data_IF_287932680094
#
_entry.id   IF_287932680094
#
_cell.length_a   1.000
_cell.length_b   1.000
_cell.length_c   1.000
_cell.angle_alpha   90.00
_cell.angle_beta   90.00
_cell.angle_gamma   90.00
#
_symmetry.space_group_name_H-M   'P 1'
#
loop_
_entity.id
_entity.type
_entity.pdbx_description
1 polymer ?
#
# COMPACT_ATOMS: atom_id res chain seq x y z
N UNK A 1 1.24 4.41 -15.90
CA UNK A 1 2.46 5.41 -16.10
C UNK A 1 2.97 5.18 -14.52
N UNK A 2 4.49 4.54 -15.15
CA UNK A 2 5.51 4.76 -14.17
C UNK A 2 6.27 5.37 -14.20
N UNK A 3 6.73 6.58 -13.38
CA UNK A 3 8.08 7.59 -13.61
C UNK A 3 9.13 7.32 -11.81
N UNK A 4 9.78 6.79 -12.08
CA UNK A 4 11.06 6.88 -11.19
C UNK A 4 12.81 8.01 -11.82
N UNK A 5 12.75 8.31 -10.40
CA UNK A 5 13.97 9.00 -9.87
C UNK A 5 15.17 8.61 -9.18
N UNK A 6 16.00 8.15 -9.73
CA UNK A 6 17.44 7.63 -8.66
C UNK A 6 18.70 8.97 -8.59
N UNK A 7 19.15 9.09 -7.73
CA UNK A 7 20.07 10.05 -7.09
C UNK A 7 20.94 9.25 -6.41
N UNK A 8 22.27 8.86 -6.80
CA UNK A 8 23.35 8.17 -5.63
C UNK A 8 25.01 9.12 -5.71
N UNK A 9 24.99 9.31 -4.93
CA UNK A 9 26.74 9.94 -4.88
C UNK A 9 27.16 9.37 -3.34
N UNK A 10 28.60 9.43 -3.06
CA UNK A 10 29.27 9.65 -2.16
C UNK A 10 30.70 10.86 -2.00
N UNK A 11 31.08 10.80 -1.14
CA UNK A 11 32.45 11.55 -1.08
C UNK A 11 33.20 10.55 0.18
N UNK A 12 34.59 10.48 0.35
CA UNK A 12 35.41 9.51 1.18
C UNK A 12 34.72 9.51 2.53
N UNK A 13 33.89 8.34 2.57
CA UNK A 13 33.61 7.65 4.12
C UNK A 13 31.81 8.17 3.98
N UNK A 14 31.61 8.98 3.03
CA UNK A 14 30.06 9.17 2.77
C UNK A 14 29.07 8.79 1.47
N UNK A 15 28.58 7.90 1.91
CA UNK A 15 27.51 7.53 0.09
C UNK A 15 26.04 7.50 0.85
N UNK A 16 25.46 8.41 -0.45
CA UNK A 16 24.11 8.17 -0.30
C UNK A 16 23.15 7.65 -1.64
N UNK A 17 21.93 7.67 -1.73
CA UNK A 17 20.98 7.02 -2.40
C UNK A 17 19.80 7.24 -2.54
N UNK A 18 19.11 8.15 -3.13
CA UNK A 18 17.84 8.65 -3.03
C UNK A 18 16.79 8.29 -3.96
N UNK A 19 16.02 7.92 -3.42
CA UNK A 19 14.70 7.55 -5.01
C UNK A 19 13.31 8.01 -5.08
N UNK A 20 12.56 8.49 -5.28
CA UNK A 20 10.93 8.72 -5.81
C UNK A 20 10.78 8.05 -6.91
N UNK A 21 9.38 7.71 -6.52
CA UNK A 21 8.41 6.91 -7.59
C UNK A 21 7.35 7.21 -7.25
N UNK A 22 6.28 7.22 -8.90
CA UNK A 22 5.29 7.54 -9.38
C UNK A 22 4.45 6.45 -9.71
N UNK A 23 3.64 5.92 -9.49
CA UNK A 23 3.00 4.76 -9.88
C UNK A 23 1.75 5.25 -10.35
N UNK A 24 1.02 5.14 -11.62
CA UNK A 24 -0.79 5.71 -12.06
C UNK A 24 -0.88 4.13 -12.58
N UNK A 25 -1.95 3.65 -12.41
CA UNK A 25 -2.41 2.77 -13.12
C UNK A 25 -3.97 2.68 -12.79
N UNK A 26 -4.68 2.43 -14.28
CA UNK A 26 -6.08 2.19 -14.50
C UNK A 26 -6.40 0.98 -14.28
N UNK A 27 -7.07 0.82 -13.85
CA UNK A 27 -8.45 -0.95 -13.34
C UNK A 27 -8.88 -1.63 -14.54
N UNK A 28 -8.57 -3.08 -14.88
CA UNK A 28 -9.43 -3.48 -16.01
C UNK A 28 -10.97 -2.97 -15.97
N UNK A 29 -11.62 -3.11 -14.49
CA UNK A 29 -12.67 -2.54 -14.20
C UNK A 29 -12.69 -0.87 -14.18
N UNK A 30 -14.06 -0.65 -14.28
CA UNK A 30 -14.88 -0.09 -14.93
C UNK A 30 -14.64 1.09 -13.63
N UNK A 31 -14.20 2.43 -13.77
CA UNK A 31 -13.59 3.34 -12.67
C UNK A 31 -12.77 2.93 -11.63
N UNK A 32 -11.73 1.64 -11.72
CA UNK A 32 -11.00 1.16 -10.44
C UNK A 32 -9.38 1.93 -10.94
N UNK A 33 -8.87 2.33 -10.19
CA UNK A 33 -7.72 2.81 -10.07
C UNK A 33 -6.49 2.78 -9.21
N UNK A 34 -5.44 2.83 -9.27
CA UNK A 34 -4.53 2.86 -8.02
C UNK A 34 -3.41 3.58 -8.53
N UNK A 35 -3.14 4.28 -7.42
CA UNK A 35 -1.75 5.55 -7.27
C UNK A 35 -0.79 5.22 -6.12
N UNK A 36 0.46 5.48 -6.52
CA UNK A 36 1.31 5.41 -5.60
C UNK A 36 2.50 6.43 -5.72
N UNK A 37 2.48 7.46 -4.95
CA UNK A 37 3.79 7.77 -4.80
C UNK A 37 5.08 6.99 -3.70
N UNK A 38 6.26 7.20 -4.16
CA UNK A 38 6.79 6.36 -3.45
C UNK A 38 8.44 7.19 -3.13
N UNK A 39 9.32 7.36 -1.72
CA UNK A 39 10.50 7.66 -1.47
C UNK A 39 11.36 6.93 -0.91
N UNK A 40 12.27 6.63 -1.48
CA UNK A 40 13.68 6.03 -0.37
C UNK A 40 14.50 6.62 0.00
N UNK A 41 15.33 6.41 0.72
CA UNK A 41 16.79 6.98 1.14
C UNK A 41 17.50 6.06 2.16
N UNK A 42 18.77 6.10 1.52
CA UNK A 42 19.81 5.21 2.31
C UNK A 42 20.88 6.16 2.36
N UNK A 43 21.30 5.89 3.44
CA UNK A 43 22.68 7.22 4.12
C UNK A 43 23.45 6.24 4.95
N UNK A 44 24.74 6.02 4.18
CA UNK A 44 26.16 5.53 5.42
C UNK A 44 27.27 5.97 5.59
N UNK A 45 27.32 6.51 6.73
CA UNK A 45 28.73 7.89 7.04
C UNK A 45 29.25 7.19 7.69
N UNK A 46 30.71 7.02 7.46
CA UNK A 46 32.10 6.94 8.37
C UNK A 46 32.10 8.40 9.14
N UNK A 47 31.64 8.18 10.28
CA UNK A 47 31.67 9.35 11.39
C UNK A 47 33.30 9.81 11.54
N UNK A 48 34.09 8.83 12.06
CA UNK A 48 35.28 8.47 12.23
C UNK A 48 35.69 7.04 12.45
N UNK A 49 37.42 6.73 12.25
CA UNK A 49 37.84 5.47 12.35
C UNK A 49 37.17 4.40 13.22
N UNK A 50 36.08 4.59 14.18
CA UNK A 50 35.42 4.04 15.29
C UNK A 50 34.49 3.59 15.29
N UNK A 51 33.79 4.98 14.37
CA UNK A 51 32.30 4.84 14.17
C UNK A 51 31.26 5.13 13.12
N UNK A 52 30.60 4.49 12.21
CA UNK A 52 29.90 4.15 11.21
C UNK A 52 28.43 4.52 11.92
N UNK A 53 27.82 5.56 10.95
CA UNK A 53 26.49 5.04 10.94
C UNK A 53 25.51 5.57 9.95
N UNK A 54 24.22 4.84 9.62
CA UNK A 54 23.81 4.74 8.57
C UNK A 54 22.20 4.24 9.19
N UNK A 55 21.28 5.35 8.07
CA UNK A 55 19.99 5.35 7.90
C UNK A 55 19.46 4.72 6.34
N UNK A 56 18.52 3.81 6.77
CA UNK A 56 17.43 3.40 5.54
C UNK A 56 15.97 3.77 6.02
N UNK A 57 15.29 4.63 4.72
CA UNK A 57 14.19 4.89 5.54
C UNK A 57 13.06 4.66 3.75
N UNK A 58 11.96 4.01 3.62
CA UNK A 58 11.07 3.67 2.90
C UNK A 58 9.75 4.14 3.26
N UNK A 59 9.20 5.33 1.94
CA UNK A 59 7.85 5.66 2.84
C UNK A 59 7.16 5.62 1.18
N UNK A 60 5.76 5.54 1.21
CA UNK A 60 4.89 5.32 0.45
C UNK A 60 3.39 5.56 0.72
N UNK A 61 2.70 6.42 -0.12
CA UNK A 61 1.35 6.86 0.22
C UNK A 61 0.51 5.96 -1.42
N UNK A 62 -0.08 5.05 -0.74
CA UNK A 62 -0.79 4.56 -1.69
C UNK A 62 -2.71 5.32 -1.91
N UNK A 63 -3.30 5.61 -2.65
CA UNK A 63 -4.83 5.52 -2.83
C UNK A 63 -4.96 4.60 -4.08
N UNK A 64 -5.91 3.83 -3.78
CA UNK A 64 -6.92 2.80 -4.66
C UNK A 64 -8.71 3.23 -4.63
N UNK A 65 -9.01 3.10 -6.15
CA UNK A 65 -10.48 2.84 -6.16
C UNK A 65 -10.62 1.98 -6.22
N UNK A 66 -11.25 1.25 -5.28
CA UNK A 66 -12.13 -0.06 -5.77
C UNK A 66 -13.59 -0.06 -5.75
N UNK A 67 -13.73 0.14 -7.54
CA UNK A 67 -14.99 0.03 -7.90
C UNK A 67 -15.86 -1.49 -8.19
N UNK A 68 -14.57 -2.26 -8.85
CA UNK A 68 -15.57 -3.49 -9.27
C UNK A 68 -14.01 -4.23 -8.53
N UNK A 69 -14.95 -5.27 -7.69
CA UNK A 69 -14.43 -6.40 -6.87
C UNK A 69 -15.07 -7.66 -7.22
N UNK A 70 -14.57 -8.81 -6.91
CA UNK A 70 -15.25 -9.84 -7.34
C UNK A 70 -16.44 -9.90 -6.39
N UNK A 71 -16.96 -9.81 -5.31
CA UNK A 71 -17.63 -9.61 -3.94
C UNK A 71 -19.11 -8.98 -4.74
N UNK A 72 -18.98 -7.89 -5.83
CA UNK A 72 -19.72 -7.13 -5.71
C UNK A 72 -20.60 -7.10 -7.52
N UNK A 73 -19.58 -5.96 -8.17
CA UNK A 73 -19.82 -5.95 -9.89
C UNK A 73 -19.79 -6.85 -10.43
N UNK A 74 -18.46 -7.60 -10.24
CA UNK A 74 -18.27 -9.16 -11.25
C UNK A 74 -19.15 -10.19 -11.04
N UNK A 75 -19.50 -10.67 -9.33
CA UNK A 75 -20.58 -11.30 -9.03
C UNK A 75 -21.77 -11.30 -9.60
N UNK A 76 -22.46 -10.15 -9.22
CA UNK A 76 -23.35 -9.43 -10.16
C UNK A 76 -23.35 -9.62 -11.61
N UNK A 77 -22.53 -9.57 -12.49
CA UNK A 77 -22.11 -9.48 -13.28
C UNK A 77 -22.32 -11.12 -14.09
N UNK A 78 -22.01 -12.04 -13.78
CA UNK A 78 -21.88 -13.29 -13.34
C UNK A 78 -23.32 -13.91 -13.34
N UNK A 79 -23.97 -13.55 -12.54
CA UNK A 79 -24.96 -13.95 -12.09
C UNK A 79 -26.80 -13.16 -12.66
N UNK A 80 -26.44 -11.76 -13.27
CA UNK A 80 -27.63 -10.79 -13.87
C UNK A 80 -28.08 -11.49 -14.84
N UNK A 81 -29.53 -11.46 -15.07
CA UNK A 81 -30.13 -11.69 -16.18
C UNK A 81 -30.16 -11.57 -17.14
N UNK A 82 -30.05 -12.18 -18.94
CA UNK A 82 -29.40 -11.82 -19.79
C UNK A 82 -30.29 -10.56 -20.41
N UNK A 83 -31.91 -11.08 -19.75
CA UNK A 83 -32.72 -9.85 -20.48
C UNK A 83 -32.83 -8.47 -19.40
N UNK A 84 -32.42 -7.90 -18.63
CA UNK A 84 -32.19 -7.15 -17.98
C UNK A 84 -31.02 -6.31 -18.25
N UNK A 85 -31.43 -5.03 -19.09
CA UNK A 85 -31.01 -4.03 -19.74
C UNK A 85 -29.87 -3.14 -18.48
N UNK A 86 -28.62 -2.85 -18.99
CA UNK A 86 -27.76 -2.30 -17.74
C UNK A 86 -28.18 -0.86 -17.47
N UNK A 87 -29.09 -0.05 -18.82
CA UNK A 87 -29.80 0.97 -18.73
C UNK A 87 -31.28 0.69 -19.82
N UNK A 88 -32.21 1.92 -18.69
CA UNK A 88 -33.26 1.66 -19.44
C UNK A 88 -33.47 2.67 -20.38
N UNK A 89 -34.02 2.81 -21.49
CA UNK A 89 -34.24 4.02 -22.34
C UNK A 89 -33.99 5.06 -22.02
N UNK A 90 -34.99 5.54 -20.62
CA UNK A 90 -34.75 7.11 -20.08
C UNK A 90 -33.37 7.13 -19.37
N UNK A 91 -32.64 6.13 -18.99
CA UNK A 91 -31.27 6.27 -18.46
C UNK A 91 -30.76 6.18 -17.38
N UNK A 92 -32.30 5.55 -17.00
CA UNK A 92 -32.19 4.66 -15.49
C UNK A 92 -31.01 3.48 -15.18
N UNK A 93 -30.90 2.60 -14.22
CA UNK A 93 -30.10 1.47 -14.46
C UNK A 93 -31.32 0.50 -14.20
N UNK A 94 -30.79 -0.56 -15.19
CA UNK A 94 -31.82 -1.63 -15.31
C UNK A 94 -31.97 -2.32 -13.94
N UNK A 95 -32.85 -2.95 -13.24
CA UNK A 95 -32.90 -4.05 -12.30
C UNK A 95 -34.28 -4.92 -12.46
N UNK A 96 -34.31 -6.20 -12.31
CA UNK A 96 -35.52 -7.55 -12.40
C UNK A 96 -36.20 -6.48 -11.57
N UNK A 97 -37.59 -6.69 -11.79
CA UNK A 97 -38.59 -6.10 -11.75
C UNK A 97 -39.33 -6.63 -10.70
N UNK A 98 -39.19 -8.28 -10.66
CA UNK A 98 -40.16 -9.14 -9.89
C UNK A 98 -39.64 -9.95 -9.01
N UNK A 99 -40.36 -9.58 -7.95
CA UNK A 99 -40.18 -9.60 -6.64
C UNK A 99 -39.75 -11.19 -6.15
N UNK A 100 -39.66 -12.58 -6.87
CA UNK A 100 -39.47 -13.95 -6.97
C UNK A 100 -38.32 -13.81 -7.45
N UNK A 101 -37.44 -13.08 -8.06
CA UNK A 101 -36.02 -13.29 -8.65
C UNK A 101 -35.47 -11.54 -8.21
N UNK A 102 -35.67 -10.73 -7.61
CA UNK A 102 -35.16 -9.96 -7.21
C UNK A 102 -34.29 -9.38 -5.98
N UNK A 103 -33.68 -10.72 -5.67
CA UNK A 103 -33.77 -10.46 -3.88
C UNK A 103 -31.86 -10.45 -3.99
N UNK A 104 -31.00 -10.77 -5.48
CA UNK A 104 -29.70 -11.15 -4.65
C UNK A 104 -28.63 -10.55 -5.43
N UNK A 105 -28.74 -9.78 -7.14
CA UNK A 105 -27.98 -9.52 -7.33
C UNK A 105 -28.31 -7.87 -8.26
N UNK A 106 -27.93 -6.68 -7.82
CA UNK A 106 -27.70 -5.32 -8.10
C UNK A 106 -27.25 -5.17 -9.64
N UNK A 107 -27.65 -4.43 -10.39
CA UNK A 107 -27.10 -4.08 -11.83
C UNK A 107 -25.54 -4.35 -11.65
N UNK A 108 -24.46 -4.75 -12.32
CA UNK A 108 -23.13 -4.72 -11.72
C UNK A 108 -22.34 -2.99 -12.48
N UNK A 109 -23.34 -2.42 -14.12
CA UNK A 109 -23.17 -1.25 -14.00
C UNK A 109 -22.99 0.25 -13.04
N UNK A 110 -24.21 0.28 -12.22
CA UNK A 110 -24.82 0.92 -11.27
C UNK A 110 -23.69 0.27 -9.65
N UNK A 111 -23.10 -0.97 -9.72
CA UNK A 111 -22.41 -1.61 -8.68
C UNK A 111 -21.34 -0.53 -8.96
N UNK A 112 -20.51 -0.81 -10.08
CA UNK A 112 -19.19 0.10 -10.48
C UNK A 112 -19.20 1.90 -10.97
N UNK A 113 -20.44 2.32 -10.72
CA UNK A 113 -20.75 3.50 -10.86
C UNK A 113 -21.13 4.47 -10.07
N UNK A 114 -21.59 3.63 -9.39
CA UNK A 114 -22.34 4.96 -8.27
C UNK A 114 -22.26 4.28 -6.74
N UNK A 115 -21.27 3.41 -6.42
CA UNK A 115 -20.45 2.75 -5.24
C UNK A 115 -19.18 3.42 -5.21
N UNK A 116 -19.16 4.35 -4.02
CA UNK A 116 -17.03 4.18 -3.71
C UNK A 116 -16.92 3.41 -2.28
N UNK A 117 -15.49 3.25 -3.14
CA UNK A 117 -14.52 2.18 -2.55
C UNK A 117 -12.98 2.87 -2.50
N UNK A 118 -12.87 3.83 -1.55
CA UNK A 118 -11.45 4.57 -1.47
C UNK A 118 -10.89 3.87 -0.82
N UNK A 119 -9.30 3.54 -0.60
CA UNK A 119 -8.57 3.06 0.41
C UNK A 119 -7.79 3.72 0.06
N UNK A 120 -6.83 4.46 1.24
CA UNK A 120 -5.46 5.31 1.22
C UNK A 120 -4.98 4.64 2.41
N UNK A 121 -3.40 4.15 2.11
CA UNK A 121 -2.57 3.86 2.65
C UNK A 121 -1.57 4.34 2.63
N UNK A 122 -0.63 4.77 3.85
CA UNK A 122 0.72 5.26 4.10
C UNK A 122 1.65 4.74 5.30
N UNK A 123 2.56 4.16 4.48
CA UNK A 123 3.53 3.61 5.13
C UNK A 123 4.71 3.88 5.27
N UNK A 124 5.48 3.87 6.50
CA UNK A 124 6.95 4.29 6.79
C UNK A 124 7.93 3.21 7.45
N UNK A 125 8.24 2.70 6.54
CA UNK A 125 9.95 1.61 7.61
C UNK A 125 11.25 2.70 7.45
N UNK A 126 11.42 2.54 8.62
CA UNK A 126 13.01 3.19 9.03
C UNK A 126 13.92 1.99 9.48
N UNK A 127 15.36 1.86 9.16
CA UNK A 127 16.23 1.58 9.97
C UNK A 127 17.18 2.32 10.16
N UNK A 128 17.62 2.47 11.43
CA UNK A 128 18.93 3.57 11.64
C UNK A 128 20.04 2.68 12.56
N UNK A 129 21.52 2.39 12.49
CA UNK A 129 22.23 1.84 12.81
C UNK A 129 23.78 2.46 13.15
N UNK A 130 23.95 1.96 14.05
CA UNK A 130 25.42 2.68 14.45
C UNK A 130 26.78 1.51 14.20
N UNK A 131 27.70 1.43 14.31
CA UNK A 131 28.96 0.15 14.54
C UNK A 131 29.71 1.08 14.65
N UNK A 132 30.05 0.16 16.06
CA UNK A 132 31.07 1.20 16.87
C UNK A 132 31.97 0.01 16.84
N UNK A 133 33.42 0.37 16.81
CA UNK A 133 34.61 -0.35 16.40
C UNK A 133 35.68 -0.07 17.36
N UNK A 134 35.58 0.17 18.88
CA UNK A 134 36.01 0.22 19.83
C UNK A 134 37.70 -0.08 19.54
N UNK A 135 37.87 -1.08 19.10
CA UNK A 135 38.90 -1.76 19.26
C UNK A 135 39.10 -2.56 17.89
N UNK A 136 40.44 -2.61 17.45
CA UNK A 136 40.62 -3.89 16.59
C UNK A 136 39.92 -5.46 16.37
N UNK A 137 39.15 -5.33 15.26
CA UNK A 137 38.81 -6.94 15.56
C UNK A 137 37.46 -7.00 16.19
N UNK A 138 36.72 -5.85 16.98
CA UNK A 138 35.65 -6.05 17.32
C UNK A 138 34.49 -4.95 16.73
N UNK A 139 33.26 -5.02 15.97
CA UNK A 139 32.38 -4.09 16.08
C UNK A 139 30.84 -4.49 17.01
N UNK A 140 30.64 -3.40 17.82
CA UNK A 140 29.53 -3.59 18.18
C UNK A 140 28.35 -2.66 17.42
N UNK A 141 27.26 -3.21 16.89
CA UNK A 141 26.28 -2.91 16.13
C UNK A 141 24.87 -2.70 16.78
N UNK A 142 24.41 -1.46 16.78
CA UNK A 142 22.88 -1.11 17.36
C UNK A 142 22.04 -0.74 16.52
N UNK A 143 20.65 -1.11 16.20
CA UNK A 143 19.64 -0.52 15.01
C UNK A 143 18.74 -0.47 15.98
N UNK A 144 18.42 0.16 15.71
CA UNK A 144 16.57 0.85 15.77
C UNK A 144 15.77 1.00 14.67
N UNK A 145 14.74 -0.07 14.58
CA UNK A 145 13.97 0.02 12.98
C UNK A 145 12.54 0.15 13.54
N UNK A 146 11.71 0.11 12.64
CA UNK A 146 10.00 0.13 12.91
C UNK A 146 9.65 0.17 11.28
N UNK A 147 8.16 -0.27 11.45
CA UNK A 147 7.40 0.21 10.28
C UNK A 147 6.13 0.84 10.81
N UNK A 148 5.86 1.43 10.34
CA UNK A 148 4.47 2.42 10.56
C UNK A 148 3.51 2.28 9.26
N UNK A 149 2.35 2.11 9.39
CA UNK A 149 1.45 2.19 8.74
C UNK A 149 0.00 2.65 9.36
N UNK A 150 -0.89 3.81 8.25
CA UNK A 150 -2.06 4.70 8.87
C UNK A 150 -2.87 4.08 7.20
N UNK A 151 -3.68 3.37 7.01
CA UNK A 151 -4.93 3.19 6.53
C UNK A 151 -6.39 3.72 6.74
N UNK A 152 -6.88 4.42 5.77
CA UNK A 152 -8.41 4.87 5.69
C UNK A 152 -8.85 4.13 4.65
N UNK A 153 -9.82 3.73 5.06
CA UNK A 153 -11.05 2.54 4.08
C UNK A 153 -12.17 4.15 4.25
N UNK A 154 -12.75 4.29 3.25
CA UNK A 154 -14.09 4.84 2.54
C UNK A 154 -15.11 4.16 1.59
N UNK A 155 -16.32 3.98 2.32
CA UNK A 155 -17.20 3.25 1.87
C UNK A 155 -18.09 3.82 1.42
N UNK A 156 -18.94 3.75 0.40
CA UNK A 156 -20.44 4.80 0.15
C UNK A 156 -20.99 4.04 -0.75
N UNK A 157 -22.35 3.54 -0.70
CA UNK A 157 -23.74 2.97 -1.37
C UNK A 157 -24.72 3.97 -1.54
N UNK A 158 -25.00 4.41 -2.57
CA UNK A 158 -26.60 5.44 -2.77
C UNK A 158 -27.50 4.80 -2.33
N UNK A 159 -29.16 5.27 -2.16
CA UNK A 159 -30.01 5.03 -1.74
C UNK A 159 -30.63 4.41 -3.41
N UNK A 160 -30.82 3.54 -3.28
CA UNK A 160 -31.31 2.45 -4.99
C UNK A 160 -33.10 2.49 -4.66
N UNK A 161 -33.87 2.32 -5.50
CA UNK A 161 -34.71 1.40 -5.75
C UNK A 161 -35.19 0.43 -6.64
N UNK A 162 -35.66 -0.22 -7.04
CA UNK A 162 -36.88 -1.35 -7.79
C UNK A 162 -37.17 -2.16 -7.47
N UNK A 163 -38.77 -1.72 -8.08
CA UNK A 163 -39.96 -2.20 -7.90
C UNK A 163 -40.23 -1.87 -6.32
N UNK A 164 -40.75 -2.88 -5.75
CA UNK A 164 -41.03 -2.32 -4.57
C UNK A 164 -40.15 -2.52 -3.28
N UNK A 165 -39.01 -2.41 -4.02
CA UNK A 165 -38.01 -2.81 -2.93
C UNK A 165 -37.12 -1.72 -3.04
N UNK A 166 -36.58 -0.86 -1.51
CA UNK A 166 -35.85 0.25 -1.17
C UNK A 166 -34.87 -0.15 -0.57
N UNK A 167 -33.32 0.05 -1.18
CA UNK A 167 -32.20 -0.05 -0.97
C UNK A 167 -31.75 1.58 0.23
N UNK A 168 -31.49 1.23 1.44
CA UNK A 168 -31.01 2.31 2.03
C UNK A 168 -29.58 3.05 1.58
N UNK A 169 -29.21 4.29 2.14
CA UNK A 169 -27.32 3.90 1.78
C UNK A 169 -27.06 3.76 2.54
N UNK A 170 -25.90 3.05 2.54
CA UNK A 170 -24.86 2.69 3.33
C UNK A 170 -23.25 3.63 2.98
N UNK A 171 -22.92 4.26 4.17
CA UNK A 171 -21.80 4.96 4.53
C UNK A 171 -20.65 4.31 5.58
N UNK A 172 -19.60 4.31 5.10
CA UNK A 172 -18.99 3.37 6.28
C UNK A 172 -17.08 4.14 6.04
N UNK A 173 -16.75 4.55 7.51
CA UNK A 173 -15.43 5.02 7.55
C UNK A 173 -14.66 3.89 8.17
N UNK A 174 -13.41 3.67 8.41
CA UNK A 174 -12.58 3.17 8.57
C UNK A 174 -10.77 3.63 8.94
N UNK A 175 -10.46 3.52 10.33
CA UNK A 175 -8.92 4.10 10.08
C UNK A 175 -8.08 2.66 10.91
N UNK A 176 -7.19 2.60 10.29
CA UNK A 176 -6.10 1.81 11.05
C UNK A 176 -5.03 2.65 11.20
N UNK A 177 -4.49 1.95 12.34
CA UNK A 177 -2.90 2.06 12.73
C UNK A 177 -2.47 1.35 13.27
N UNK A 178 -0.67 1.21 12.23
CA UNK A 178 0.19 -0.60 12.94
C UNK A 178 1.20 0.57 13.10
N UNK A 179 1.89 0.06 14.13
CA UNK A 179 3.37 0.48 14.91
C UNK A 179 4.13 -1.12 15.44
N UNK A 180 5.38 -0.85 14.60
CA UNK A 180 6.16 -1.90 14.98
C UNK A 180 7.57 -1.06 14.72
N UNK A 181 8.27 -1.25 16.50
CA UNK A 181 9.71 -0.78 16.66
C UNK A 181 10.22 -1.85 17.34
N UNK A 182 11.55 -2.53 16.64
CA UNK A 182 12.88 -2.85 17.41
C UNK A 182 13.95 -2.29 17.39
N UNK A 183 14.66 -2.58 18.48
CA UNK A 183 15.91 -2.67 18.84
C UNK A 183 16.60 -3.65 18.88
N UNK A 184 17.97 -3.33 18.26
CA UNK A 184 18.65 -4.88 18.06
C UNK A 184 20.15 -4.32 18.77
N UNK A 185 20.80 -5.21 19.59
CA UNK A 185 22.22 -4.77 19.88
C UNK A 185 22.88 -6.11 19.52
N UNK A 186 24.16 -6.25 18.73
CA UNK A 186 24.69 -7.37 18.76
C UNK A 186 26.72 -7.04 18.63
N UNK A 187 27.33 -7.58 19.27
CA UNK A 187 28.76 -7.67 18.95
C UNK A 187 29.24 -9.06 18.17
N UNK A 188 30.31 -8.40 17.56
CA UNK A 188 30.80 -9.57 16.19
C UNK A 188 32.43 -9.05 16.60
N UNK A 189 33.13 -10.30 16.79
CA UNK A 189 34.68 -10.35 17.32
C UNK A 189 35.55 -11.43 16.21
N UNK A 190 36.28 -10.86 15.56
CA UNK A 190 37.05 -11.52 14.61
C UNK A 190 38.33 -11.93 15.50
N UNK A 191 38.34 -13.25 15.16
CA UNK A 191 39.96 -13.88 15.52
C UNK A 191 40.28 -14.90 14.93
N UNK A 192 41.79 -15.01 14.79
CA UNK A 192 42.28 -16.28 14.03
C UNK A 192 42.70 -17.23 14.85
N UNK A 193 41.71 -18.50 14.78
CA UNK A 193 42.43 -20.26 15.34
C UNK A 193 43.45 -20.27 15.16
N UNK A 194 43.99 -19.92 14.27
CA UNK A 194 45.12 -20.86 13.66
C UNK A 194 46.11 -20.04 13.04
N UNK A 195 47.22 -19.90 13.70
CA UNK A 195 48.56 -19.70 13.15
C UNK A 195 49.15 -20.64 12.83
N UNK A 196 48.60 -21.12 11.96
CA UNK A 196 49.71 -22.66 11.70
C UNK A 196 51.21 -22.04 11.05
N UNK A 197 52.02 -22.58 11.92
CA UNK A 197 53.66 -22.36 11.43
C UNK A 197 53.87 -23.35 10.90
N UNK A 198 54.30 -23.39 9.35
CA UNK A 198 55.08 -24.05 8.74
C UNK A 198 56.55 -23.28 8.46
#
# INVERSE_FOLDING_TARGET
HNHQLNVSGGTKGTNFSLSGGYLNQEGVGIGSSFDRASFRANVDTEVNKWLRIGMNAYYANTNQVVTFDASNAIHSALYQFPDVAPRNPDGTYGFVQTSEFATYYSNPLFEAQMRENNKKNQSLDYNLYANIMPVKNLTIRLEYGGSNGWGQNYYFQPSYGYGSIIVESISKRGNTKNEYNTFKQYATYDFDLWKGSH
#
